data_IF_306460171886
#
_entry.id   IF_306460171886
#
_cell.length_a   1.000
_cell.length_b   1.000
_cell.length_c   1.000
_cell.angle_alpha   90.00
_cell.angle_beta   90.00
_cell.angle_gamma   90.00
#
_symmetry.space_group_name_H-M   'P 1'
#
loop_
_entity.id
_entity.type
_entity.pdbx_description
1 polymer ?
#
# COMPACT_ATOMS: atom_id res chain seq x y z
N UNK A 1 -1.99 -31.47 -24.28
CA UNK A 1 -1.59 -30.99 -23.38
C UNK A 1 -1.61 -30.80 -22.18
N UNK A 2 -0.60 -30.44 -21.45
CA UNK A 2 -1.24 -30.02 -20.00
C UNK A 2 -2.30 -29.77 -19.20
N UNK A 3 -2.96 -30.20 -18.52
CA UNK A 3 -4.21 -29.91 -17.72
C UNK A 3 -4.18 -28.63 -17.19
N UNK A 4 -4.70 -27.38 -17.23
CA UNK A 4 -4.23 -26.25 -16.71
C UNK A 4 -4.62 -26.30 -15.00
N UNK A 5 -4.08 -25.89 -13.78
CA UNK A 5 -4.56 -25.99 -12.47
C UNK A 5 -5.59 -24.53 -12.56
N UNK A 6 -6.65 -25.26 -11.68
CA UNK A 6 -7.48 -23.97 -11.66
C UNK A 6 -7.68 -23.78 -9.95
N UNK A 7 -7.37 -22.62 -9.84
CA UNK A 7 -7.20 -22.01 -8.46
C UNK A 7 -8.68 -21.32 -7.92
N UNK A 8 -9.05 -21.19 -6.88
CA UNK A 8 -9.85 -20.52 -6.46
C UNK A 8 -9.33 -18.76 -6.52
N UNK A 9 -8.15 -18.42 -5.50
CA UNK A 9 -7.32 -17.36 -5.38
C UNK A 9 -5.72 -17.27 -6.20
N UNK A 10 -5.39 -16.65 -6.88
CA UNK A 10 -4.13 -15.84 -7.44
C UNK A 10 -3.62 -15.01 -6.80
N UNK A 11 -1.96 -15.13 -6.10
CA UNK A 11 -1.62 -14.10 -5.27
C UNK A 11 -0.65 -13.89 -6.02
N UNK A 12 -0.87 -12.81 -6.67
CA UNK A 12 0.49 -12.15 -7.28
C UNK A 12 1.25 -11.06 -7.31
N UNK A 13 2.45 -11.14 -7.05
CA UNK A 13 3.76 -10.85 -6.67
C UNK A 13 4.73 -10.22 -7.84
N UNK A 14 5.47 -9.00 -7.29
CA UNK A 14 6.49 -8.79 -8.53
C UNK A 14 7.40 -9.22 -8.88
N UNK A 15 8.01 -9.24 -9.93
CA UNK A 15 9.68 -10.30 -9.81
C UNK A 15 10.88 -10.02 -9.51
N UNK A 16 10.50 -8.25 -8.93
CA UNK A 16 11.51 -7.90 -7.98
C UNK A 16 11.41 -7.87 -6.91
N UNK A 17 10.23 -8.39 -6.28
CA UNK A 17 10.02 -9.12 -5.13
C UNK A 17 10.14 -10.42 -4.32
N UNK A 18 9.62 -11.08 -5.77
CA UNK A 18 9.29 -12.52 -5.51
C UNK A 18 10.55 -13.07 -6.73
N UNK A 19 11.05 -14.35 -6.47
CA UNK A 19 11.13 -15.35 -7.87
C UNK A 19 10.36 -16.37 -8.26
N UNK A 20 10.61 -16.39 -9.72
CA UNK A 20 9.51 -16.75 -10.74
C UNK A 20 9.56 -18.48 -9.99
N UNK A 21 8.27 -19.65 -10.30
CA UNK A 21 8.67 -21.01 -10.23
C UNK A 21 9.13 -21.42 -10.95
N UNK A 22 9.03 -20.59 -12.28
CA UNK A 22 9.76 -21.28 -13.46
C UNK A 22 11.77 -20.87 -13.45
N UNK A 23 11.94 -20.45 -12.34
CA UNK A 23 13.41 -20.45 -12.28
C UNK A 23 13.92 -21.82 -12.97
N UNK A 24 15.27 -21.65 -13.46
CA UNK A 24 16.59 -23.01 -13.16
C UNK A 24 17.20 -23.26 -12.12
N UNK A 25 17.16 -22.31 -11.37
CA UNK A 25 18.02 -22.15 -10.53
C UNK A 25 17.45 -23.03 -8.85
N UNK A 26 18.91 -24.04 -9.12
CA UNK A 26 18.55 -24.88 -8.28
C UNK A 26 18.58 -24.67 -6.55
N UNK A 27 19.54 -23.87 -6.16
CA UNK A 27 19.34 -22.91 -4.99
C UNK A 27 18.15 -21.84 -4.54
N UNK A 28 16.95 -21.80 -5.40
CA UNK A 28 15.78 -21.09 -4.73
C UNK A 28 15.15 -21.98 -4.54
N UNK A 29 14.44 -22.24 -3.02
CA UNK A 29 13.74 -23.07 -2.92
C UNK A 29 12.17 -22.40 -2.09
N UNK A 30 12.22 -21.49 -1.68
CA UNK A 30 11.12 -20.23 -1.55
C UNK A 30 11.19 -19.00 -2.38
N UNK A 31 9.84 -18.33 -2.67
CA UNK A 31 9.57 -17.49 -3.66
C UNK A 31 10.33 -15.86 -3.24
N UNK A 32 10.46 -15.99 -1.50
CA UNK A 32 10.86 -14.75 -1.28
C UNK A 32 12.67 -14.61 -1.11
N UNK A 33 13.39 -13.82 -1.56
CA UNK A 33 15.14 -14.33 -1.31
C UNK A 33 15.45 -14.30 -0.20
N UNK A 34 16.13 -14.78 0.42
CA UNK A 34 16.86 -14.89 1.79
C UNK A 34 17.80 -13.70 1.55
N UNK A 35 17.81 -13.18 3.23
CA UNK A 35 18.91 -12.24 2.82
C UNK A 35 18.40 -10.83 2.69
N UNK A 36 17.30 -10.67 2.29
CA UNK A 36 16.67 -9.66 1.62
C UNK A 36 15.56 -8.83 2.71
N UNK A 37 15.17 -8.37 2.95
CA UNK A 37 14.19 -7.15 3.46
C UNK A 37 12.70 -8.14 3.72
N UNK A 38 12.60 -9.01 2.39
CA UNK A 38 11.15 -9.51 2.29
C UNK A 38 11.50 -11.19 2.35
N UNK A 39 12.51 -11.73 2.97
CA UNK A 39 12.18 -13.10 3.44
C UNK A 39 11.59 -13.57 4.43
N UNK A 40 11.05 -12.62 5.14
CA UNK A 40 9.39 -12.89 6.07
C UNK A 40 8.66 -13.60 5.32
N UNK A 41 8.49 -12.96 4.39
CA UNK A 41 7.60 -12.74 3.61
C UNK A 41 7.01 -14.46 3.20
N UNK A 42 8.09 -15.12 2.77
CA UNK A 42 8.00 -16.84 2.95
C UNK A 42 7.53 -17.68 4.48
N UNK A 43 7.21 -17.29 5.45
CA UNK A 43 6.65 -17.13 6.67
C UNK A 43 5.31 -16.88 6.68
N UNK A 44 5.10 -15.21 5.87
CA UNK A 44 3.98 -14.60 5.88
C UNK A 44 2.84 -15.30 4.52
N UNK A 45 3.10 -15.36 3.76
CA UNK A 45 2.66 -16.04 2.62
C UNK A 45 2.27 -17.63 3.17
N UNK A 46 3.55 -18.42 3.55
CA UNK A 46 3.17 -19.78 4.06
C UNK A 46 1.93 -20.03 4.91
N UNK A 47 2.04 -19.18 6.17
CA UNK A 47 0.52 -19.25 6.86
C UNK A 47 -0.32 -18.63 5.92
N UNK A 48 -0.46 -17.63 5.29
CA UNK A 48 -1.22 -17.12 4.40
C UNK A 48 -2.27 -18.51 3.56
N UNK A 49 -1.40 -18.93 2.53
CA UNK A 49 -1.78 -20.07 1.73
C UNK A 49 -2.47 -21.11 2.68
N UNK A 50 -1.79 -21.44 3.88
CA UNK A 50 -2.04 -22.88 4.69
C UNK A 50 -3.51 -22.66 5.62
N UNK A 51 -3.82 -20.96 5.79
CA UNK A 51 -4.65 -20.26 6.29
C UNK A 51 -6.33 -20.34 5.24
N UNK A 52 -5.70 -20.93 4.08
CA UNK A 52 -6.82 -20.55 2.55
C UNK A 52 -6.60 -21.61 2.57
N UNK A 53 -6.01 -23.15 2.79
CA UNK A 53 -6.44 -24.40 2.78
C UNK A 53 -7.52 -24.93 3.71
N UNK A 54 -7.00 -24.21 5.31
CA UNK A 54 -8.14 -24.45 6.14
C UNK A 54 -9.61 -24.07 5.86
N UNK A 55 -9.54 -23.63 5.05
CA UNK A 55 -11.00 -22.59 4.74
C UNK A 55 -11.54 -23.37 3.41
N UNK A 56 -10.89 -24.65 2.74
CA UNK A 56 -11.50 -25.09 1.39
C UNK A 56 -10.94 -23.80 0.29
N UNK A 57 -10.12 -23.33 0.48
CA UNK A 57 -9.65 -21.93 -0.67
C UNK A 57 -8.20 -22.43 -1.33
N UNK A 58 -8.26 -23.34 -2.40
CA UNK A 58 -7.09 -23.44 -3.32
C UNK A 58 -6.62 -22.30 -3.73
N UNK A 59 -5.58 -21.99 -3.06
CA UNK A 59 -4.51 -20.95 -3.50
C UNK A 59 -3.43 -20.94 -3.56
N UNK A 60 -2.55 -20.27 -4.42
CA UNK A 60 -1.39 -20.27 -5.57
C UNK A 60 -0.64 -18.59 -5.60
N UNK A 61 1.09 -18.84 -5.21
CA UNK A 61 1.70 -17.77 -5.65
C UNK A 61 2.38 -17.77 -6.83
N UNK A 62 2.55 -16.68 -7.55
CA UNK A 62 2.90 -16.34 -9.05
C UNK A 62 3.43 -15.04 -8.84
N UNK A 63 4.56 -14.72 -9.89
CA UNK A 63 4.73 -13.54 -10.19
C UNK A 63 4.66 -12.84 -11.54
N UNK A 64 5.03 -11.51 -11.88
CA UNK A 64 4.56 -10.70 -12.78
C UNK A 64 5.22 -11.39 -13.94
N UNK A 65 6.16 -11.92 -13.83
CA UNK A 65 7.73 -12.65 -14.87
C UNK A 65 6.51 -14.02 -15.96
N UNK A 66 5.77 -14.75 -14.80
CA UNK A 66 4.79 -15.65 -15.07
C UNK A 66 3.47 -15.24 -15.53
N UNK A 67 3.22 -14.14 -15.71
CA UNK A 67 1.67 -13.90 -16.37
C UNK A 67 1.75 -14.48 -17.75
N UNK A 68 0.65 -14.93 -18.04
CA UNK A 68 0.55 -15.43 -19.82
C UNK A 68 -0.77 -15.29 -20.34
N UNK A 69 -1.44 -14.33 -19.34
CA UNK A 69 -3.12 -13.98 -19.87
C UNK A 69 -4.06 -13.83 -18.92
N UNK A 70 -4.97 -13.78 -19.41
CA UNK A 70 -6.09 -13.24 -18.48
C UNK A 70 -6.48 -14.35 -17.02
N UNK A 71 -5.95 -13.65 -16.09
CA UNK A 71 -6.10 -14.53 -14.87
C UNK A 71 -5.34 -16.22 -15.01
N UNK A 72 -3.92 -15.69 -15.93
CA UNK A 72 -3.15 -16.84 -16.25
C UNK A 72 -1.86 -16.73 -16.00
N UNK A 73 -1.11 -17.73 -15.35
CA UNK A 73 0.40 -17.94 -15.38
C UNK A 73 0.94 -19.48 -15.89
N UNK A 74 2.25 -19.27 -16.32
CA UNK A 74 2.91 -20.36 -17.04
C UNK A 74 3.40 -20.70 -15.42
N UNK A 75 3.99 -20.49 -14.81
CA UNK A 75 4.22 -21.62 -12.80
C UNK A 75 3.84 -20.57 -11.82
N UNK A 76 4.09 -21.25 -10.89
CA UNK A 76 3.48 -20.62 -9.63
C UNK A 76 4.27 -21.76 -8.61
N UNK A 77 3.98 -21.15 -7.04
CA UNK A 77 4.43 -21.50 -5.96
C UNK A 77 2.89 -21.92 -5.01
N UNK A 78 3.91 -23.21 -4.52
CA UNK A 78 2.50 -24.06 -3.56
C UNK A 78 3.18 -24.12 -2.56
N UNK A 79 2.37 -24.03 -1.12
CA UNK A 79 3.07 -24.31 0.60
C UNK A 79 2.19 -25.08 0.85
N UNK A 80 3.16 -26.14 1.03
CA UNK A 80 2.66 -27.75 1.90
C UNK A 80 3.55 -28.47 2.45
N UNK A 81 2.95 -29.13 3.56
CA UNK A 81 3.85 -29.78 4.73
C UNK A 81 4.72 -28.53 5.39
N UNK A 82 5.00 -27.52 5.10
CA UNK A 82 5.63 -26.25 5.75
C UNK A 82 6.60 -26.17 4.90
N UNK A 83 6.48 -26.52 3.57
CA UNK A 83 7.24 -26.36 2.61
C UNK A 83 6.91 -25.27 1.54
N UNK A 84 7.71 -24.97 1.08
CA UNK A 84 7.40 -24.02 -0.73
C UNK A 84 7.32 -25.29 -2.09
N UNK A 85 6.60 -25.35 -3.04
CA UNK A 85 6.82 -25.96 -3.55
C UNK A 85 6.88 -25.21 -5.42
N UNK A 86 7.76 -25.49 -6.30
CA UNK A 86 7.62 -25.25 -7.19
C UNK A 86 6.92 -25.68 -8.60
N UNK A 87 6.26 -24.75 -9.36
CA UNK A 87 5.26 -25.58 -10.32
C UNK A 87 5.03 -25.02 -11.66
N UNK A 88 6.28 -25.63 -12.08
CA UNK A 88 6.38 -25.18 -13.88
C UNK A 88 5.41 -25.67 -14.67
N UNK A 89 4.19 -25.13 -14.60
CA UNK A 89 2.68 -25.78 -15.25
C UNK A 89 1.85 -24.22 -15.02
N UNK A 90 1.01 -24.57 -15.93
CA UNK A 90 -0.17 -23.54 -16.26
C UNK A 90 -1.56 -23.38 -15.05
N UNK A 91 -1.61 -22.31 -14.80
CA UNK A 91 -2.24 -21.96 -13.27
C UNK A 91 -3.48 -21.04 -13.78
N UNK A 92 -4.44 -21.23 -13.56
CA UNK A 92 -5.67 -20.00 -13.77
C UNK A 92 -6.18 -19.50 -12.21
N UNK A 93 -6.78 -18.41 -11.97
CA UNK A 93 -7.88 -18.08 -11.19
C UNK A 93 -8.89 -16.75 -11.68
N UNK A 94 -10.38 -16.81 -11.36
CA UNK A 94 -10.96 -15.64 -11.29
C UNK A 94 -10.88 -14.90 -10.66
N UNK A 95 -10.22 -14.70 -9.38
CA UNK A 95 -10.05 -13.89 -8.68
C UNK A 95 -8.76 -13.80 -8.10
N UNK A 96 -7.95 -12.11 -8.31
CA UNK A 96 -6.82 -12.13 -8.15
C UNK A 96 -6.61 -11.26 -7.12
N UNK A 97 -5.65 -11.50 -5.76
CA UNK A 97 -5.07 -10.78 -4.90
C UNK A 97 -3.46 -10.24 -5.60
N UNK A 98 -4.23 -8.89 -5.88
CA UNK A 98 -2.92 -8.58 -6.75
C UNK A 98 -2.16 -7.43 -6.16
N UNK A 99 -0.85 -7.75 -5.69
CA UNK A 99 0.59 -7.19 -5.13
C UNK A 99 1.52 -6.88 -5.98
N UNK A 100 0.90 -6.27 -6.85
CA UNK A 100 1.97 -5.42 -8.11
C UNK A 100 1.54 -3.99 -7.61
N UNK A 101 2.94 -3.52 -7.76
CA UNK A 101 2.68 -1.76 -7.60
C UNK A 101 2.96 -1.72 -8.95
N UNK A 102 1.83 -0.77 -9.11
CA UNK A 102 1.62 -0.01 -10.24
C UNK A 102 2.60 0.86 -11.02
N UNK A 103 3.58 1.34 -9.88
CA UNK A 103 4.54 2.07 -10.72
C UNK A 103 5.16 2.23 -11.62
N UNK A 104 5.94 1.11 -12.19
CA UNK A 104 6.38 0.13 -13.09
C UNK A 104 5.92 0.19 -13.81
N UNK A 105 6.22 0.92 -15.33
CA UNK A 105 5.78 0.57 -16.66
C UNK A 105 5.37 -0.96 -16.59
N UNK A 106 6.84 -1.80 -16.96
CA UNK A 106 6.80 -3.40 -16.85
C UNK A 106 5.75 -4.22 -16.28
N UNK A 107 5.25 -3.41 -14.45
CA UNK A 107 3.98 -4.28 -13.93
C UNK A 107 2.80 -3.50 -15.01
N UNK A 108 2.74 -2.96 -15.52
CA UNK A 108 1.04 -1.95 -15.89
C UNK A 108 1.33 -3.33 -16.90
N UNK A 109 2.11 -3.78 -17.95
CA UNK A 109 1.94 -4.20 -19.14
C UNK A 109 1.50 -5.56 -18.61
N UNK A 110 2.15 -6.10 -17.64
CA UNK A 110 2.06 -7.71 -17.30
C UNK A 110 0.40 -7.31 -16.66
N UNK A 111 -0.14 -6.20 -15.34
CA UNK A 111 -1.50 -6.45 -14.53
C UNK A 111 -2.59 -6.01 -16.03
N UNK A 112 -2.09 -5.38 -17.11
CA UNK A 112 -3.15 -5.06 -18.09
C UNK A 112 -3.52 -6.73 -18.51
N UNK A 113 -2.45 -7.17 -18.79
CA UNK A 113 -2.70 -8.83 -19.32
C UNK A 113 -3.50 -9.92 -18.63
N UNK A 114 -2.85 -9.56 -17.24
CA UNK A 114 -4.05 -10.48 -16.29
C UNK A 114 -5.19 -10.21 -15.87
N UNK A 115 -6.14 -8.84 -16.23
CA UNK A 115 -7.00 -8.53 -16.40
C UNK A 115 -7.79 -7.93 -17.48
N UNK A 116 -6.80 -8.52 -18.50
CA UNK A 116 -7.75 -8.40 -19.76
C UNK A 116 -9.27 -9.09 -20.52
N UNK A 117 -9.44 -9.91 -19.20
CA UNK A 117 -11.05 -10.08 -18.93
C UNK A 117 -11.73 -9.96 -18.36
N UNK A 118 -13.10 -9.51 -18.81
CA UNK A 118 -13.95 -9.07 -17.73
C UNK A 118 -14.57 -9.74 -16.42
N UNK A 119 -14.02 -11.35 -17.13
CA UNK A 119 -14.59 -12.79 -16.15
C UNK A 119 -12.91 -13.14 -14.60
N UNK A 120 -12.15 -12.07 -14.62
CA UNK A 120 -10.84 -12.16 -13.98
C UNK A 120 -11.14 -10.81 -13.01
N UNK A 121 -11.39 -10.97 -12.01
CA UNK A 121 -11.71 -9.81 -10.76
C UNK A 121 -10.59 -9.86 -10.10
N UNK A 122 -10.32 -8.54 -9.32
CA UNK A 122 -9.18 -8.05 -8.83
C UNK A 122 -9.77 -7.90 -7.26
N UNK A 123 -9.31 -8.37 -6.26
CA UNK A 123 -9.32 -8.03 -5.14
C UNK A 123 -9.57 -7.17 -4.19
N UNK A 124 -8.98 -5.90 -4.84
CA UNK A 124 -8.86 -4.07 -4.74
C UNK A 124 -8.95 -3.85 -5.79
N UNK A 125 -9.90 -2.56 -5.94
CA UNK A 125 -11.00 -1.89 -6.96
C UNK A 125 -9.31 -0.66 -7.51
N UNK A 126 -9.10 -1.26 -8.68
CA UNK A 126 -8.61 -0.69 -9.08
C UNK A 126 -8.92 1.44 -9.40
N UNK A 127 -10.01 2.07 -8.98
CA UNK A 127 -9.98 3.01 -8.72
C UNK A 127 -9.61 3.66 -7.50
N UNK A 128 -9.62 2.76 -6.96
CA UNK A 128 -8.85 3.25 -5.46
C UNK A 128 -7.69 2.95 -5.66
N UNK A 129 -7.12 2.34 -6.41
CA UNK A 129 -5.39 2.04 -6.28
C UNK A 129 -4.92 3.54 -6.96
N UNK A 130 -5.89 3.75 -7.90
CA UNK A 130 -5.67 5.10 -9.38
C UNK A 130 -5.78 6.13 -8.07
N UNK A 131 -6.40 6.17 -7.18
CA UNK A 131 -6.93 7.95 -5.92
C UNK A 131 -5.91 7.83 -4.97
N UNK A 132 -5.03 6.86 -4.40
CA UNK A 132 -4.21 6.53 -3.91
C UNK A 132 -2.56 6.39 -4.01
N UNK A 133 -2.29 5.90 -5.24
CA UNK A 133 -1.31 6.14 -5.78
C UNK A 133 -0.64 7.63 -5.95
N UNK A 134 -0.99 8.07 -6.79
CA UNK A 134 -1.14 9.94 -6.75
C UNK A 134 -1.51 10.76 -5.84
N UNK A 135 -0.05 11.22 -5.05
CA UNK A 135 -0.73 12.03 -3.54
C UNK A 135 -1.44 13.56 -4.23
N UNK A 136 -0.89 13.83 -5.92
CA UNK A 136 -1.90 15.49 -5.95
C UNK A 136 -3.51 14.64 -6.14
N UNK A 137 -3.38 13.44 -6.64
CA UNK A 137 -4.66 13.01 -7.25
C UNK A 137 -5.49 12.77 -5.93
N UNK A 138 -5.22 11.92 -4.75
CA UNK A 138 -5.34 12.21 -3.81
C UNK A 138 -6.29 13.49 -2.81
N UNK A 139 -5.22 14.30 -3.09
CA UNK A 139 -5.85 15.26 -2.47
C UNK A 139 -6.75 16.22 -2.89
N UNK A 140 -6.76 16.43 -4.78
CA UNK A 140 -7.77 16.61 -5.13
C UNK A 140 -9.03 16.47 -5.21
N UNK A 141 -9.30 14.88 -4.67
CA UNK A 141 -10.43 14.21 -4.42
C UNK A 141 -10.83 14.09 -3.35
N UNK A 142 -9.85 14.65 -2.25
CA UNK A 142 -10.16 14.49 -0.93
C UNK A 142 -9.57 15.75 0.17
N UNK A 143 -9.64 16.52 -0.44
CA UNK A 143 -8.72 18.01 -0.41
C UNK A 143 -9.26 18.54 1.12
N UNK A 144 -10.32 17.92 1.64
CA UNK A 144 -11.35 18.55 2.47
C UNK A 144 -11.12 17.40 3.75
N UNK A 145 -9.87 16.89 3.48
CA UNK A 145 -9.10 16.01 4.61
C UNK A 145 -8.09 15.47 4.75
N UNK A 146 -7.17 16.68 3.60
CA UNK A 146 -5.89 16.28 3.63
C UNK A 146 -5.05 17.93 3.79
N UNK A 147 -4.03 18.18 4.28
CA UNK A 147 -3.21 19.33 4.24
C UNK A 147 -3.25 19.97 2.53
N UNK A 148 -3.20 21.37 2.36
CA UNK A 148 -2.80 21.76 1.20
C UNK A 148 -1.32 21.29 0.54
N UNK A 149 -1.75 20.88 -0.46
CA UNK A 149 -0.85 20.30 -1.74
C UNK A 149 -1.06 20.70 -2.81
N UNK A 150 0.38 20.92 -3.46
CA UNK A 150 0.70 21.88 -4.41
C UNK A 150 2.00 20.81 -5.74
N UNK A 151 1.38 20.65 -6.74
CA UNK A 151 2.65 19.86 -7.53
C UNK A 151 3.81 20.79 -7.94
N UNK A 152 5.04 20.10 -8.01
CA UNK A 152 5.84 20.90 -8.96
C UNK A 152 6.19 20.43 -10.21
N UNK A 153 5.98 21.56 -11.44
CA UNK A 153 5.99 21.14 -12.32
C UNK A 153 7.23 20.73 -13.28
N UNK A 154 7.99 21.85 -12.73
CA UNK A 154 9.45 21.58 -13.49
C UNK A 154 10.25 21.12 -12.20
N UNK A 155 11.71 20.87 -12.44
CA UNK A 155 12.53 21.00 -11.71
C UNK A 155 13.50 22.22 -11.80
N UNK A 156 13.12 23.35 -11.77
CA UNK A 156 13.96 24.81 -12.12
C UNK A 156 12.99 25.55 -10.58
N UNK A 157 14.41 26.10 -10.47
CA UNK A 157 13.93 27.03 -9.34
C UNK A 157 12.72 27.91 -9.47
N UNK A 158 12.40 28.38 -10.28
CA UNK A 158 11.09 29.34 -10.88
C UNK A 158 9.98 28.22 -10.74
N UNK A 159 9.97 27.15 -11.28
CA UNK A 159 8.43 26.12 -10.84
C UNK A 159 8.61 25.93 -9.22
N UNK A 160 9.61 25.92 -8.58
CA UNK A 160 9.69 25.52 -7.09
C UNK A 160 8.92 26.65 -6.45
N UNK A 161 9.74 27.75 -6.64
CA UNK A 161 9.41 29.09 -6.10
C UNK A 161 7.66 29.41 -6.09
N UNK A 162 7.23 29.32 -7.82
CA UNK A 162 6.14 28.96 -7.79
C UNK A 162 5.29 28.22 -6.75
N UNK A 163 5.26 26.77 -7.04
CA UNK A 163 4.73 25.59 -6.36
C UNK A 163 4.68 26.35 -4.69
N UNK A 164 5.59 26.90 -4.23
CA UNK A 164 5.70 27.32 -2.56
C UNK A 164 4.98 28.75 -2.62
N UNK A 165 4.83 29.78 -3.59
CA UNK A 165 3.91 30.82 -3.45
C UNK A 165 2.24 30.28 -3.17
N UNK A 166 1.99 29.69 -4.61
CA UNK A 166 0.58 28.89 -4.57
C UNK A 166 0.51 27.86 -3.36
N UNK A 167 1.49 27.13 -2.51
CA UNK A 167 0.92 26.62 -1.27
C UNK A 167 1.01 27.83 0.02
N UNK A 168 1.65 28.36 -0.46
CA UNK A 168 1.51 29.71 1.02
C UNK A 168 -0.01 30.47 1.00
N UNK A 169 -0.22 30.88 -0.61
CA UNK A 169 -1.85 31.11 -0.59
C UNK A 169 -2.99 30.44 -0.13
N UNK A 170 -2.56 29.38 -0.03
CA UNK A 170 -3.26 28.14 0.46
C UNK A 170 -3.34 27.81 1.78
N UNK A 171 -2.23 27.71 2.50
CA UNK A 171 -2.24 27.56 3.59
C UNK A 171 -2.70 28.97 4.24
N UNK A 172 -2.41 30.32 3.99
CA UNK A 172 -3.06 31.57 4.26
C UNK A 172 -4.86 31.52 4.01
N UNK A 173 -5.15 30.69 3.20
CA UNK A 173 -6.52 30.77 3.31
C UNK A 173 -7.36 28.98 3.95
N UNK A 174 -6.54 28.58 4.60
CA UNK A 174 -7.30 27.42 5.58
C UNK A 174 -7.56 28.34 6.67
N UNK A 175 -8.64 27.34 6.99
CA UNK A 175 -9.32 27.62 7.92
C UNK A 175 -8.54 27.48 9.16
N UNK A 176 -7.87 25.81 9.08
CA UNK A 176 -6.86 25.79 10.25
C UNK A 176 -5.14 25.94 9.88
N UNK A 177 -5.42 27.17 9.42
CA UNK A 177 -3.92 27.88 9.22
C UNK A 177 -2.46 27.49 10.43
N UNK A 178 -3.18 27.76 11.47
CA UNK A 178 -2.47 27.84 13.09
C UNK A 178 -1.91 26.40 13.02
N UNK A 179 -2.28 25.11 12.15
CA UNK A 179 -2.04 23.77 12.36
C UNK A 179 -0.66 23.85 11.85
N UNK A 180 -0.36 24.15 10.46
CA UNK A 180 1.11 24.44 9.81
C UNK A 180 2.20 25.17 10.27
N UNK A 181 3.48 24.54 10.87
CA UNK A 181 4.31 25.38 10.62
C UNK A 181 4.84 25.94 9.27
N UNK A 182 6.51 26.96 9.78
CA UNK A 182 6.74 27.60 8.51
C UNK A 182 7.31 26.60 7.46
N UNK A 183 7.66 25.54 7.64
CA UNK A 183 8.11 24.35 6.88
C UNK A 183 7.22 23.68 5.98
N UNK A 184 8.21 23.37 5.16
CA UNK A 184 7.27 22.75 3.56
C UNK A 184 7.90 21.28 3.65
N UNK A 185 7.27 20.46 3.39
CA UNK A 185 7.74 19.05 3.04
C UNK A 185 7.67 18.90 1.72
N UNK A 186 8.11 18.36 0.91
CA UNK A 186 8.35 17.87 -0.48
C UNK A 186 8.41 16.28 -0.76
N UNK A 187 7.86 15.50 -1.20
CA UNK A 187 7.36 14.06 -1.24
C UNK A 187 7.52 13.64 -2.83
N UNK A 188 8.12 12.72 -2.89
CA UNK A 188 7.51 11.63 -3.87
C UNK A 188 6.40 11.91 -4.21
N UNK A 189 5.89 12.42 -5.42
CA UNK A 189 4.21 12.11 -5.72
C UNK A 189 3.64 10.82 -5.99
N UNK A 190 4.40 9.84 -6.18
CA UNK A 190 4.88 8.35 -6.16
C UNK A 190 4.92 7.39 -5.42
N UNK A 191 5.91 8.23 -4.48
CA UNK A 191 6.36 7.53 -3.59
C UNK A 191 5.57 6.64 -2.02
N UNK A 192 5.94 5.77 -1.80
CA UNK A 192 5.88 4.94 -0.60
C UNK A 192 6.98 4.59 0.16
N UNK A 193 6.47 4.50 2.08
CA UNK A 193 7.60 3.82 2.85
C UNK A 193 8.31 5.10 3.38
N UNK A 194 7.76 6.47 3.22
CA UNK A 194 8.48 7.88 3.42
C UNK A 194 9.48 7.63 2.86
N UNK A 195 10.05 7.13 1.69
CA UNK A 195 10.71 7.50 0.56
C UNK A 195 10.93 8.76 0.28
N UNK A 196 12.02 9.03 -0.20
CA UNK A 196 12.16 10.58 -0.98
C UNK A 196 10.88 11.94 -0.45
N UNK A 197 10.98 11.94 1.04
CA UNK A 197 10.14 13.07 1.85
C UNK A 197 11.15 13.66 2.48
N UNK A 198 11.77 14.47 2.31
CA UNK A 198 12.63 16.16 2.66
C UNK A 198 11.63 17.26 2.91
N UNK A 199 12.21 17.68 4.44
CA UNK A 199 11.58 18.98 4.74
C UNK A 199 12.37 20.41 4.89
N UNK A 200 11.97 21.04 4.65
CA UNK A 200 12.81 22.58 3.68
C UNK A 200 12.20 23.62 4.76
N UNK A 201 13.05 24.61 4.75
CA UNK A 201 12.74 26.24 5.20
C UNK A 201 12.34 26.88 4.09
N UNK A 202 11.75 27.63 4.07
CA UNK A 202 10.76 28.88 3.53
C UNK A 202 12.23 29.13 2.74
N UNK A 203 12.32 29.58 1.22
CA UNK A 203 13.81 29.87 0.25
C UNK A 203 14.35 28.79 -0.05
N UNK A 204 14.22 27.58 0.42
CA UNK A 204 15.76 26.24 0.14
C UNK A 204 15.34 25.93 -1.51
N UNK A 205 14.75 26.63 -2.36
CA UNK A 205 14.65 26.33 -3.52
C UNK A 205 15.35 25.95 -4.24
N UNK A 206 16.81 26.03 -3.99
CA UNK A 206 18.18 25.13 -4.51
C UNK A 206 18.41 24.40 -4.59
N UNK A 207 18.37 24.06 -3.23
CA UNK A 207 18.34 22.59 -2.46
C UNK A 207 17.15 21.17 -2.91
N UNK A 208 16.15 22.02 -3.17
CA UNK A 208 14.66 21.15 -3.55
C UNK A 208 15.19 21.18 -5.18
N UNK A 209 15.78 21.76 -6.15
CA UNK A 209 15.87 21.48 -7.58
C UNK A 209 17.09 20.86 -7.63
N UNK A 210 17.81 21.00 -6.78
CA UNK A 210 19.26 19.70 -6.78
C UNK A 210 19.02 18.21 -6.73
N UNK A 211 17.61 18.37 -5.83
CA UNK A 211 17.56 16.75 -5.26
C UNK A 211 16.15 16.37 -6.60
N UNK A 212 15.48 17.34 -7.29
CA UNK A 212 14.66 16.66 -7.81
C UNK A 212 15.20 16.48 -9.35
N UNK A 213 16.67 17.45 -9.35
CA UNK A 213 17.20 16.54 -11.15
C UNK A 213 18.21 15.63 -10.92
N UNK A 214 18.51 15.06 -9.52
CA UNK A 214 19.60 13.85 -8.95
C UNK A 214 18.04 12.84 -9.15
N UNK A 215 16.77 13.04 -8.77
CA UNK A 215 16.03 11.84 -8.80
C UNK A 215 15.51 11.33 -9.98
N UNK A 216 15.46 12.55 -10.78
CA UNK A 216 14.15 12.48 -11.85
C UNK A 216 12.72 11.98 -11.68
N UNK A 217 12.43 12.45 -10.60
CA UNK A 217 11.09 11.87 -9.92
C UNK A 217 10.02 13.13 -9.81
N UNK A 218 8.89 12.90 -9.71
CA UNK A 218 7.82 14.12 -9.96
C UNK A 218 7.21 14.17 -8.24
N UNK A 219 7.60 15.73 -7.78
CA UNK A 219 7.58 15.98 -6.41
C UNK A 219 6.04 16.76 -6.24
N UNK A 220 5.46 16.97 -5.02
CA UNK A 220 4.46 17.46 -4.16
C UNK A 220 4.90 18.38 -3.04
N UNK A 221 4.62 19.41 -2.85
CA UNK A 221 4.77 20.36 -1.97
C UNK A 221 3.59 20.26 -0.98
N UNK A 222 3.53 19.73 0.80
CA UNK A 222 2.88 20.45 1.71
C UNK A 222 3.19 21.55 3.00
N UNK A 223 2.82 21.70 3.59
CA UNK A 223 3.01 22.07 5.01
C UNK A 223 3.16 20.93 5.96
N UNK A 224 4.22 21.29 6.86
CA UNK A 224 4.87 20.51 7.97
C UNK A 224 3.50 20.82 8.85
N UNK A 225 2.84 19.97 8.98
CA UNK A 225 1.52 19.90 9.86
C UNK A 225 2.56 19.85 11.68
N UNK A 226 1.95 20.69 12.62
CA UNK A 226 2.02 20.85 14.18
C UNK A 226 1.52 19.29 14.28
N UNK A 227 2.40 18.47 14.81
CA UNK A 227 2.15 16.87 15.67
C UNK A 227 2.92 16.37 16.17
N UNK A 228 2.48 15.75 17.16
CA UNK A 228 3.44 14.60 18.07
C UNK A 228 4.05 14.01 17.64
N UNK A 229 4.53 13.34 16.23
CA UNK A 229 5.53 12.65 15.70
C UNK A 229 4.54 11.16 15.81
N UNK A 230 3.08 11.30 15.85
CA UNK A 230 2.77 9.86 15.89
C UNK A 230 1.96 10.24 14.43
N UNK A 231 1.31 9.24 14.05
CA UNK A 231 0.50 8.81 12.70
C UNK A 231 -0.54 7.85 13.34
N UNK A 232 -1.53 7.64 12.66
CA UNK A 232 -2.69 6.59 13.04
C UNK A 232 -3.18 5.92 11.88
N UNK A 233 -3.05 4.65 11.63
CA UNK A 233 -3.59 3.82 10.30
C UNK A 233 -4.44 2.83 10.71
N UNK A 234 -5.87 3.24 9.89
CA UNK A 234 -6.84 2.22 10.05
C UNK A 234 -6.79 1.38 8.87
N UNK A 235 -6.82 0.05 9.09
CA UNK A 235 -6.85 -1.13 7.88
C UNK A 235 -8.24 -1.23 7.74
N UNK A 236 -8.66 -1.16 6.39
CA UNK A 236 -10.44 -1.28 6.07
C UNK A 236 -10.10 -2.66 5.69
N UNK A 237 -11.16 -3.82 5.56
CA UNK A 237 -11.63 -4.82 4.52
C UNK A 237 -12.85 -5.20 4.97
N UNK A 238 -13.61 -4.67 3.55
CA UNK A 238 -14.89 -5.16 3.31
C UNK A 238 -15.81 -4.12 3.66
N UNK A 239 -15.21 -2.92 3.99
CA UNK A 239 -15.75 -2.18 4.62
C UNK A 239 -16.02 -1.55 5.81
N UNK A 240 -14.97 -2.40 6.62
CA UNK A 240 -15.01 -2.47 8.34
C UNK A 240 -13.27 -2.19 8.60
N UNK A 241 -13.30 -1.49 9.82
CA UNK A 241 -12.13 -1.19 9.93
C UNK A 241 -11.85 -2.78 11.13
N UNK A 242 -10.78 -3.39 10.37
CA UNK A 242 -10.10 -4.46 11.07
C UNK A 242 -9.10 -4.38 11.76
N UNK A 243 -8.04 -3.79 11.62
CA UNK A 243 -6.95 -3.80 12.20
C UNK A 243 -6.54 -1.64 12.51
N UNK A 244 -6.13 -1.72 13.30
CA UNK A 244 -5.62 -0.34 14.02
C UNK A 244 -4.14 -0.11 15.10
N UNK A 245 -3.51 0.90 14.14
CA UNK A 245 -2.14 0.70 14.74
C UNK A 245 -1.49 2.38 14.95
N UNK A 246 -0.55 2.71 15.38
CA UNK A 246 0.12 4.13 15.44
C UNK A 246 1.54 3.31 15.23
N UNK A 247 2.18 4.23 14.48
CA UNK A 247 3.71 4.86 14.21
C UNK A 247 4.31 6.30 14.80
N UNK A 248 4.83 5.88 15.69
CA UNK A 248 5.74 6.74 16.21
C UNK A 248 7.01 7.35 15.54
N UNK A 249 7.49 8.05 15.17
CA UNK A 249 8.99 8.43 14.38
C UNK A 249 9.81 8.41 15.47
N UNK A 250 10.80 8.09 14.40
CA UNK A 250 12.22 7.78 15.56
C UNK A 250 12.55 9.15 15.56
N UNK A 251 13.25 9.22 17.06
CA UNK A 251 13.81 10.39 17.85
C UNK A 251 14.89 11.64 16.46
N UNK A 252 14.60 12.65 16.33
CA UNK A 252 15.01 13.69 15.45
C UNK A 252 14.52 13.28 14.32
N UNK A 253 13.43 12.77 13.68
CA UNK A 253 12.70 12.75 12.70
C UNK A 253 11.43 12.96 12.58
N UNK A 254 10.41 13.40 11.65
CA UNK A 254 9.15 13.78 11.52
C UNK A 254 8.34 12.70 10.72
N UNK A 255 8.79 11.51 10.18
CA UNK A 255 8.33 10.52 9.18
C UNK A 255 7.83 9.47 10.32
N UNK A 256 6.96 9.14 10.33
CA UNK A 256 6.81 7.75 11.38
C UNK A 256 6.64 6.72 10.51
N UNK A 257 7.13 6.30 9.60
CA UNK A 257 7.41 5.01 8.82
C UNK A 257 8.38 3.94 9.51
N UNK A 258 7.86 2.83 9.28
CA UNK A 258 9.34 2.01 10.17
C UNK A 258 10.23 1.69 8.83
N UNK A 259 10.28 1.99 7.83
CA UNK A 259 11.20 1.83 7.14
C UNK A 259 12.12 3.10 7.22
N UNK A 260 12.04 3.73 7.88
CA UNK A 260 12.20 5.19 8.47
C UNK A 260 12.52 5.04 9.90
N UNK A 261 12.41 4.01 10.50
CA UNK A 261 13.13 3.56 12.08
C UNK A 261 12.02 3.88 13.10
N UNK A 262 10.42 4.03 12.24
CA UNK A 262 9.40 4.35 13.07
C UNK A 262 9.10 3.33 13.92
N UNK A 263 8.61 3.79 15.42
CA UNK A 263 7.88 2.12 16.12
C UNK A 263 6.67 1.82 15.68
N UNK A 264 6.30 0.97 15.17
CA UNK A 264 4.60 0.59 15.14
C UNK A 264 4.56 0.13 16.60
N UNK A 265 2.85 0.48 17.16
CA UNK A 265 2.10 -0.12 18.25
C UNK A 265 1.02 -0.18 18.01
N UNK A 266 0.33 -2.04 17.82
CA UNK A 266 -1.05 -2.18 17.63
C UNK A 266 -1.86 -1.38 18.71
N UNK A 267 -3.08 -0.93 18.84
CA UNK A 267 -3.92 -0.36 19.47
C UNK A 267 -5.26 -0.88 19.01
N UNK A 268 -6.40 -0.59 20.12
CA UNK A 268 -7.50 -1.04 20.28
C UNK A 268 -8.40 -0.10 19.40
N UNK A 269 -9.50 -0.47 18.68
CA UNK A 269 -10.02 0.71 17.94
C UNK A 269 -10.83 1.31 18.48
N UNK A 270 -11.46 1.32 20.43
CA UNK A 270 -11.50 2.24 21.19
C UNK A 270 -10.67 3.13 21.74
N UNK A 271 -9.26 3.09 21.39
CA UNK A 271 -8.07 4.16 21.80
C UNK A 271 -7.86 5.00 20.23
N UNK A 272 -8.70 4.58 19.51
CA UNK A 272 -8.11 5.63 18.14
C UNK A 272 -9.14 6.46 18.60
N UNK A 273 -8.68 7.80 18.73
CA UNK A 273 -9.75 9.20 18.78
C UNK A 273 -10.89 9.15 18.04
N UNK A 274 -11.86 9.32 18.46
CA UNK A 274 -13.41 9.49 18.15
C UNK A 274 -13.59 10.11 16.86
N UNK A 275 -12.81 11.45 16.59
CA UNK A 275 -12.63 12.40 15.66
C UNK A 275 -12.08 12.04 14.51
N UNK A 276 -10.62 11.03 14.59
CA UNK A 276 -10.16 10.36 13.21
C UNK A 276 -11.42 8.93 12.68
N UNK A 277 -11.88 8.43 13.84
CA UNK A 277 -12.91 7.62 13.48
C UNK A 277 -14.32 7.75 12.21
N UNK A 278 -14.67 9.01 12.98
CA UNK A 278 -15.82 10.25 12.43
C UNK A 278 -15.63 10.47 10.81
N UNK A 279 -14.11 10.85 11.24
CA UNK A 279 -13.47 11.52 9.99
C UNK A 279 -13.35 10.20 8.72
N UNK A 280 -12.51 9.16 8.93
CA UNK A 280 -12.16 8.04 8.27
C UNK A 280 -13.73 7.50 7.84
N UNK A 281 -14.69 7.15 8.70
CA UNK A 281 -15.88 7.18 8.06
C UNK A 281 -16.87 8.36 6.70
N UNK A 282 -16.73 9.13 7.14
CA UNK A 282 -17.00 10.50 5.94
C UNK A 282 -16.10 10.19 5.00
N UNK A 283 -14.76 9.69 5.05
CA UNK A 283 -14.24 9.24 3.74
C UNK A 283 -14.37 8.38 2.77
N UNK A 284 -14.79 7.07 3.96
CA UNK A 284 -14.97 5.93 3.60
C UNK A 284 -16.20 6.06 2.79
N UNK A 285 -17.55 6.74 2.92
CA UNK A 285 -18.74 6.82 2.02
C UNK A 285 -18.44 8.04 0.64
N UNK A 286 -17.33 8.83 1.02
CA UNK A 286 -17.00 9.24 -0.45
C UNK A 286 -16.11 8.36 -1.63
N UNK A 287 -15.17 7.67 -0.88
CA UNK A 287 -14.69 6.31 -1.49
C UNK A 287 -15.56 5.53 -2.57
N UNK A 288 -16.96 5.27 -1.09
CA UNK A 288 -17.96 4.18 -1.55
C UNK A 288 -17.37 2.58 -1.84
N UNK A 289 -16.63 2.17 -1.30
CA UNK A 289 -15.05 1.28 -1.49
C UNK A 289 -15.74 -0.36 -0.45
N UNK A 290 -16.47 -0.84 -0.01
CA UNK A 290 -16.83 -2.13 0.38
C UNK A 290 -15.98 -2.87 0.57
N UNK A 291 -15.58 -3.81 -0.95
CA UNK A 291 -15.58 -5.08 -0.57
C UNK A 291 -13.42 -5.44 -1.13
N UNK A 292 -13.01 -4.36 -0.35
CA UNK A 292 -11.31 -4.16 -0.43
C UNK A 292 -10.24 -4.05 0.63
N UNK A 293 -9.49 -4.60 0.09
CA UNK A 293 -8.45 -4.22 1.22
C UNK A 293 -7.59 -3.32 0.90
N UNK A 294 -7.38 -1.75 2.05
CA UNK A 294 -6.47 -1.03 2.19
C UNK A 294 -6.68 -0.40 3.46
N UNK A 295 -5.49 0.91 3.26
CA UNK A 295 -5.63 1.38 4.69
C UNK A 295 -5.53 2.99 4.52
N UNK A 296 -5.66 3.50 5.80
CA UNK A 296 -5.50 5.42 5.72
C UNK A 296 -4.80 5.71 6.75
N UNK A 297 -4.14 6.36 6.51
CA UNK A 297 -3.01 7.04 7.39
C UNK A 297 -3.76 8.38 7.58
N UNK A 298 -3.98 8.85 8.84
CA UNK A 298 -4.09 9.91 9.68
C UNK A 298 -3.14 10.79 10.74
N UNK A 299 -2.74 11.62 10.39
CA UNK A 299 -2.27 12.96 11.47
C UNK A 299 -3.30 13.67 12.69
N UNK A 300 -2.93 13.85 13.52
CA UNK A 300 -3.92 14.40 14.42
C UNK A 300 -2.78 15.81 15.14
N UNK A 301 -2.95 17.28 14.41
CA UNK A 301 -2.30 18.83 14.66
C UNK A 301 -2.60 18.44 16.24
N UNK A 302 -1.50 19.60 17.11
CA UNK A 302 -1.57 19.77 17.82
C UNK A 302 -3.10 20.48 18.68
N UNK A 303 -3.70 21.15 17.88
CA UNK A 303 -5.06 21.70 17.59
C UNK A 303 -6.03 20.85 17.74
N UNK A 304 -5.24 19.47 17.67
CA UNK A 304 -7.07 18.61 17.49
C UNK A 304 -7.38 18.25 15.71
N UNK A 305 -6.91 19.22 15.05
CA UNK A 305 -7.51 18.52 13.71
C UNK A 305 -7.11 17.56 13.27
N UNK A 306 -7.44 16.72 12.14
CA UNK A 306 -6.82 15.46 11.80
C UNK A 306 -7.02 15.72 10.38
N UNK A 307 -5.53 15.11 9.77
CA UNK A 307 -5.54 15.44 8.09
C UNK A 307 -5.13 13.88 7.65
N UNK A 308 -5.63 13.59 6.89
CA UNK A 308 -5.46 12.17 6.04
C UNK A 308 -4.00 12.49 5.51
N UNK A 309 -3.20 11.74 5.40
CA UNK A 309 -1.82 11.54 5.10
C UNK A 309 -1.57 11.18 3.54
N UNK A 310 -2.13 9.99 3.43
CA UNK A 310 -2.25 9.02 2.55
C UNK A 310 -3.02 7.76 2.99
N UNK A 311 -3.87 7.09 1.57
CA UNK A 311 -4.26 6.12 1.22
C UNK A 311 -3.34 4.64 1.05
N UNK A 312 -3.61 3.96 0.93
CA UNK A 312 -3.00 2.30 0.51
C UNK A 312 -3.51 1.39 0.26
N UNK A 313 -3.57 1.19 -0.84
CA UNK A 313 -4.28 -0.24 -1.19
C UNK A 313 -3.68 -1.95 -1.54
N UNK A 314 -2.38 -1.86 -0.93
CA UNK A 314 -2.15 -2.22 -0.09
C UNK A 314 -1.02 -3.03 0.64
N UNK A 315 -1.57 -2.57 2.06
CA UNK A 315 -1.31 -2.53 3.22
C UNK A 315 -0.36 -4.08 3.77
N UNK A 316 0.56 -3.74 4.22
CA UNK A 316 1.24 -5.04 4.81
C UNK A 316 0.31 -6.53 5.12
N UNK A 317 0.75 -7.11 4.92
CA UNK A 317 0.21 -8.04 5.46
C UNK A 317 1.36 -9.06 6.68
N UNK A 318 2.49 -8.94 6.47
CA UNK A 318 3.90 -8.86 7.28
C UNK A 318 4.07 -8.73 8.14
N UNK A 319 4.32 -9.54 9.53
CA UNK A 319 5.12 -9.01 10.66
C UNK A 319 6.55 -9.29 10.75
N UNK A 320 6.66 -8.79 11.85
CA UNK A 320 8.34 -8.62 12.19
C UNK A 320 8.36 -9.73 13.24
N UNK A 321 8.96 -11.08 12.86
CA UNK A 321 9.17 -12.31 13.24
C UNK A 321 9.42 -11.94 14.61
N UNK A 322 10.10 -11.14 15.16
CA UNK A 322 10.81 -11.40 16.59
C UNK A 322 9.87 -10.49 17.58
N UNK A 323 8.64 -9.81 17.14
CA UNK A 323 7.81 -9.54 18.28
C UNK A 323 6.47 -10.16 18.50
N UNK A 324 6.11 -10.83 19.03
CA UNK A 324 4.66 -11.55 19.28
C UNK A 324 3.66 -10.99 18.67
N UNK A 325 3.41 -10.04 19.36
CA UNK A 325 2.21 -9.30 18.88
C UNK A 325 1.63 -8.84 17.69
N UNK A 326 2.74 -8.43 17.21
CA UNK A 326 2.58 -8.27 15.80
C UNK A 326 2.58 -9.73 14.42
N UNK A 327 2.96 -10.30 15.06
CA UNK A 327 2.39 -11.97 14.92
C UNK A 327 0.88 -12.22 14.87
N UNK A 328 0.79 -12.20 16.22
CA UNK A 328 -0.99 -11.91 16.07
C UNK A 328 -1.99 -11.21 15.83
N UNK A 329 -1.04 -9.79 15.68
CA UNK A 329 -1.95 -9.02 14.60
C UNK A 329 -1.90 -9.43 13.26
N UNK A 330 -1.00 -9.38 12.96
CA UNK A 330 -0.70 -10.38 10.97
C UNK A 330 -1.65 -11.15 11.09
N UNK A 331 -1.34 -12.49 11.87
CA UNK A 331 -1.93 -13.60 11.67
C UNK A 331 -3.75 -13.46 11.19
N UNK A 332 -3.97 -12.85 12.96
CA UNK A 332 -5.61 -12.51 12.73
C UNK A 332 -5.98 -11.56 11.20
N UNK A 333 -5.55 -10.33 10.80
CA UNK A 333 -6.08 -9.58 9.28
C UNK A 333 -5.82 -10.86 8.52
N UNK A 334 -4.64 -11.69 8.36
CA UNK A 334 -4.44 -12.89 7.44
C UNK A 334 -5.92 -13.40 7.41
N UNK A 335 -6.32 -14.39 8.76
CA UNK A 335 -7.46 -15.26 8.70
C UNK A 335 -8.70 -13.96 8.34
N UNK A 336 -8.86 -12.48 8.10
CA UNK A 336 -9.99 -12.15 8.15
C UNK A 336 -10.11 -12.03 6.54
N UNK A 337 -8.57 -11.43 6.09
CA UNK A 337 -8.49 -11.40 4.61
C UNK A 337 -8.92 -12.62 3.86
N UNK A 338 -8.32 -14.09 4.04
CA UNK A 338 -8.56 -15.20 3.63
C UNK A 338 -10.36 -15.24 3.61
N UNK A 339 -10.98 -15.04 4.74
CA UNK A 339 -12.54 -14.97 4.91
C UNK A 339 -13.09 -14.32 3.49
N UNK A 340 -12.29 -13.30 3.55
CA UNK A 340 -13.50 -12.05 2.48
C UNK A 340 -13.08 -13.06 1.18
N UNK A 341 -11.90 -13.10 0.87
CA UNK A 341 -11.01 -14.25 -0.29
C UNK A 341 -12.10 -15.19 -0.89
N UNK A 342 -12.69 -15.80 0.50
CA UNK A 342 -13.40 -17.28 0.08
C UNK A 342 -14.93 -16.81 -0.39
N UNK A 343 -15.29 -16.04 0.73
CA UNK A 343 -16.60 -15.37 0.05
C UNK A 343 -16.56 -14.78 -0.80
N UNK A 344 -15.87 -14.13 -1.95
CA UNK A 344 -15.67 -13.57 -2.88
C UNK A 344 -15.44 -14.44 -3.92
N UNK A 345 -14.85 -15.80 -3.63
CA UNK A 345 -14.52 -16.63 -4.76
C UNK A 345 -15.71 -17.80 -5.36
N UNK A 346 -16.89 -17.94 -3.71
CA UNK A 346 -18.16 -18.91 -3.69
C UNK A 346 -19.40 -17.95 -4.00
N UNK A 347 -19.45 -16.45 -4.51
CA UNK A 347 -19.98 -15.93 -4.85
C UNK A 347 -20.69 -16.36 -6.37
N UNK A 348 -21.48 -17.12 -6.58
CA UNK A 348 -22.34 -17.60 -7.89
C UNK A 348 -22.32 -16.19 -8.57
N UNK A 349 -21.75 -16.05 -9.79
CA UNK A 349 -22.43 -14.55 -10.48
C UNK A 349 -23.49 -15.35 -11.12
N UNK A 350 -24.63 -14.96 -10.70
CA UNK A 350 -26.03 -14.75 -11.58
C UNK A 350 -25.50 -14.29 -12.73
N UNK A 351 -25.73 -14.88 -13.45
CA UNK A 351 -25.41 -14.59 -14.78
C UNK A 351 -27.05 -14.23 -15.34
#
# INVERSE_FOLDING_TARGET
MAKTAVFDVLIVYSDRTAISANTDRVDVFEPFPQGTNNADYNVVYGYFLTTCWKNNLSAALTTSADISGAGRCRSYWLFKNNHWIKVKKTGYSRLIFDKLSPVSRKYRVSRELLFSSKQVKQFNHEDLFQTFFDKQKTYNQLSQFSAPTVTIEKSTAASIRKACFELKAMINNHPCSNDFSSEIVMKDRFGAGGRDVYKFKAGESVKMTTIMKKSKKSFILQPLVKFDKVDIRLVYLAGKIVQTYIRVAKEGDFRCNEHQGGLLKYIAKAEVPAAVIRQAKRLIKILNKTTTLFSLDFMVSNNGNIYLIEGNTGPGLDWNLEIKENELAAQKLIRLVVKELARLAYIKVVI
#
